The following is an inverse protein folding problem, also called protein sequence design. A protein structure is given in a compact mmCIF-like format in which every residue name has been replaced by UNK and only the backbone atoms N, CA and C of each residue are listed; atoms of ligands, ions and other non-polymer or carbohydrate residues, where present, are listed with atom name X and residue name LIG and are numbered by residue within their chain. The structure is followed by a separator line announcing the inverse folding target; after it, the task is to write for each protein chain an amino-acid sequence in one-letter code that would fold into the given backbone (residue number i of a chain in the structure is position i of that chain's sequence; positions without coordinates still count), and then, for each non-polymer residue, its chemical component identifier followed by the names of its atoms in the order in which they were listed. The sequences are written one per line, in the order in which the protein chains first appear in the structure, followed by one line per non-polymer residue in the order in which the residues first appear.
data_IF_146928862392
#
_entry.id   IF_146928862392
#
_cell.length_a   1.000
_cell.length_b   1.000
_cell.length_c   1.000
_cell.angle_alpha   90.00
_cell.angle_beta   90.00
_cell.angle_gamma   90.00
#
_symmetry.space_group_name_H-M   'P 1'
#
loop_
_entity.id
_entity.type
_entity.pdbx_description
1 polymer ?
#
# COMPACT_ATOMS: atom_id res chain seq x y z
N UNK A 1 -4.78 -12.83 24.08
CA UNK A 1 -3.70 -12.23 25.05
C UNK A 1 -4.79 -11.17 25.47
N UNK A 2 -3.83 -9.65 26.18
CA UNK A 2 -4.54 -8.90 26.81
C UNK A 2 -6.02 -8.02 25.65
N UNK A 3 -5.90 -8.13 24.96
CA UNK A 3 -6.70 -7.85 23.72
C UNK A 3 -7.96 -8.33 23.73
N UNK A 4 -8.62 -9.79 24.62
CA UNK A 4 -9.75 -10.45 24.37
C UNK A 4 -10.53 -9.83 25.30
N UNK A 5 -10.60 -9.05 26.39
CA UNK A 5 -11.11 -8.51 27.07
C UNK A 5 -11.55 -7.34 26.83
N UNK A 6 -11.22 -6.52 25.66
CA UNK A 6 -11.46 -5.16 24.65
C UNK A 6 -12.61 -4.99 24.06
N UNK A 7 -13.56 -4.81 24.22
CA UNK A 7 -14.38 -4.08 23.05
C UNK A 7 -13.96 -3.66 22.15
N UNK A 8 -14.12 -3.85 20.88
CA UNK A 8 -13.72 -3.42 19.46
C UNK A 8 -14.47 -2.21 19.29
N UNK A 9 -14.20 -1.42 18.40
CA UNK A 9 -15.66 -0.46 17.83
C UNK A 9 -15.99 -0.83 16.68
N UNK A 10 -17.30 -0.32 16.72
CA UNK A 10 -18.06 -0.31 15.45
C UNK A 10 -17.91 -0.44 13.91
N UNK A 11 -18.32 -1.51 13.22
CA UNK A 11 -18.14 -0.59 11.79
C UNK A 11 -18.04 0.57 11.29
N UNK A 12 -19.72 1.63 12.05
CA UNK A 12 -19.64 2.35 12.15
C UNK A 12 -19.00 3.66 12.24
N UNK A 13 -18.39 3.23 13.77
CA UNK A 13 -17.32 4.22 14.21
C UNK A 13 -16.00 4.04 13.29
N UNK A 14 -15.73 2.54 12.92
CA UNK A 14 -14.73 2.80 12.12
C UNK A 14 -14.98 3.67 10.67
N UNK A 15 -16.28 3.71 10.07
CA UNK A 15 -16.25 4.51 9.21
C UNK A 15 -15.81 6.03 9.30
N UNK A 16 -16.46 6.20 10.53
CA UNK A 16 -16.65 7.45 10.96
C UNK A 16 -15.28 8.26 11.26
N UNK A 17 -14.26 7.49 12.36
CA UNK A 17 -12.77 7.49 12.27
C UNK A 17 -12.31 7.72 11.16
N UNK A 18 -12.05 7.01 10.01
CA UNK A 18 -11.64 7.55 8.74
C UNK A 18 -11.70 8.17 8.34
N UNK A 19 -13.25 8.43 8.13
CA UNK A 19 -13.83 9.99 7.35
C UNK A 19 -13.30 11.18 8.10
N UNK A 20 -13.39 11.43 9.43
CA UNK A 20 -12.01 12.25 10.35
C UNK A 20 -10.63 12.27 9.88
N UNK A 21 -9.91 11.23 9.52
CA UNK A 21 -8.91 11.30 9.26
C UNK A 21 -8.88 11.87 7.89
N UNK A 22 -9.51 11.45 6.86
CA UNK A 22 -9.24 12.26 5.70
C UNK A 22 -9.92 13.68 5.62
N UNK A 23 -10.60 14.24 6.35
CA UNK A 23 -10.86 15.59 6.78
C UNK A 23 -9.51 16.27 7.76
N UNK A 24 -8.81 15.41 8.41
CA UNK A 24 -7.76 16.37 9.08
C UNK A 24 -6.75 16.48 8.21
N UNK A 25 -6.53 15.94 7.25
CA UNK A 25 -5.34 16.57 5.92
C UNK A 25 -5.52 17.83 5.35
N UNK A 26 -7.08 18.02 5.43
CA UNK A 26 -7.10 19.33 4.69
C UNK A 26 -7.21 20.87 6.24
N UNK A 27 -7.16 20.33 7.15
CA UNK A 27 -6.52 21.02 8.17
C UNK A 27 -4.79 21.05 8.36
N UNK A 28 -4.02 19.73 8.40
CA UNK A 28 -3.06 19.67 8.69
C UNK A 28 -1.92 19.44 7.37
N UNK A 29 -2.03 20.54 5.93
CA UNK A 29 -1.37 20.23 5.36
C UNK A 29 0.23 19.94 5.34
N UNK A 30 0.81 20.68 6.43
CA UNK A 30 2.18 19.88 6.43
C UNK A 30 2.60 18.79 6.73
N UNK A 31 1.68 18.13 7.44
CA UNK A 31 1.65 16.36 7.73
C UNK A 31 0.88 15.89 7.27
N UNK A 32 1.57 14.26 6.66
CA UNK A 32 0.50 13.34 5.84
C UNK A 32 -0.02 12.84 7.19
N UNK A 33 -1.42 12.84 7.28
CA UNK A 33 -2.36 12.16 7.94
C UNK A 33 -2.92 10.79 7.00
N UNK A 34 -2.82 9.94 7.83
CA UNK A 34 -3.53 8.45 7.17
C UNK A 34 -3.85 7.34 8.37
N UNK A 35 -4.58 6.37 7.69
CA UNK A 35 -5.04 5.50 8.67
C UNK A 35 -4.39 4.06 8.33
N UNK A 36 -3.61 3.22 9.23
CA UNK A 36 -2.82 2.32 8.66
C UNK A 36 -3.54 0.75 8.82
N UNK A 37 -3.47 -0.27 8.16
CA UNK A 37 -4.06 -1.55 8.03
C UNK A 37 -5.66 -1.30 7.99
N UNK A 38 -5.76 -0.05 7.56
CA UNK A 38 -7.45 0.47 7.13
C UNK A 38 -7.58 0.85 5.55
N UNK A 39 -7.65 -0.25 5.31
CA UNK A 39 -7.97 0.10 3.37
C UNK A 39 -9.02 1.02 2.89
N UNK A 40 -10.67 0.77 4.03
CA UNK A 40 -11.55 1.64 3.51
C UNK A 40 -11.02 3.12 3.78
N UNK A 41 -10.01 3.33 4.28
CA UNK A 41 -9.08 4.81 4.25
C UNK A 41 -9.01 5.61 2.60
N UNK A 42 -8.83 4.39 1.53
CA UNK A 42 -8.44 5.22 0.52
C UNK A 42 -9.97 5.55 -0.06
N UNK A 43 -10.69 4.45 -0.39
CA UNK A 43 -12.12 4.28 -0.58
C UNK A 43 -13.05 5.91 -0.03
N UNK A 44 -12.66 6.54 0.86
CA UNK A 44 -13.23 7.39 1.74
C UNK A 44 -12.04 9.09 1.16
N UNK A 45 -11.01 8.55 0.90
CA UNK A 45 -10.38 9.73 0.27
C UNK A 45 -10.81 9.71 -0.87
N UNK A 46 -10.62 9.04 -1.83
CA UNK A 46 -11.11 9.00 -3.29
C UNK A 46 -12.90 9.59 -3.07
N UNK A 47 -13.72 9.01 -2.49
CA UNK A 47 -14.86 10.04 -2.68
C UNK A 47 -15.22 11.13 -2.38
N UNK A 48 -14.33 11.34 -1.58
CA UNK A 48 -13.80 13.48 -1.31
C UNK A 48 -13.30 13.91 -2.14
N UNK A 49 -11.98 13.25 -2.81
CA UNK A 49 -11.80 14.28 -3.78
C UNK A 49 -10.40 13.08 -4.58
N UNK A 50 -11.09 13.02 -5.67
CA UNK A 50 -10.27 11.85 -6.51
C UNK A 50 -8.89 12.27 -6.76
N UNK A 51 -9.07 13.84 -7.03
CA UNK A 51 -7.62 14.36 -7.02
C UNK A 51 -6.64 14.25 -6.24
N UNK A 52 -7.00 14.35 -5.03
CA UNK A 52 -6.19 14.53 -3.54
C UNK A 52 -4.84 13.65 -3.61
N UNK A 53 -3.82 14.39 -2.96
CA UNK A 53 -2.77 13.68 -2.63
C UNK A 53 -3.18 12.59 -2.08
N UNK A 54 -3.89 12.65 -1.06
CA UNK A 54 -4.31 10.95 -0.70
C UNK A 54 -4.75 9.81 -1.19
N UNK A 55 -5.80 10.55 -1.97
CA UNK A 55 -5.79 9.51 -3.60
C UNK A 55 -4.84 9.16 -4.34
N UNK A 56 -4.09 9.53 -4.61
CA UNK A 56 -3.00 9.57 -5.60
C UNK A 56 -1.59 8.88 -5.13
N UNK A 57 -1.63 8.58 -3.74
CA UNK A 57 -0.47 8.28 -3.02
C UNK A 57 -0.28 6.81 -3.50
N UNK A 58 0.44 6.33 -3.49
CA UNK A 58 1.30 4.65 -4.62
C UNK A 58 2.48 4.06 -3.42
N UNK A 59 2.22 2.87 -3.65
CA UNK A 59 3.27 1.85 -2.41
C UNK A 59 2.67 1.67 -1.74
N UNK A 60 3.57 1.82 -0.42
CA UNK A 60 3.08 1.72 0.84
C UNK A 60 3.12 2.89 1.24
N UNK A 61 2.78 4.03 0.55
CA UNK A 61 1.41 5.43 1.05
C UNK A 61 0.39 4.90 0.43
N UNK A 62 0.12 4.38 -1.04
CA UNK A 62 -1.30 4.10 -1.62
C UNK A 62 -2.31 3.58 -1.24
N UNK A 63 -2.49 2.84 0.08
CA UNK A 63 -3.42 2.62 0.23
C UNK A 63 -4.12 0.63 -0.25
N UNK A 64 -5.24 0.57 0.17
CA UNK A 64 -5.74 -0.81 0.03
C UNK A 64 -5.12 -1.51 0.79
N UNK A 65 -5.41 -3.12 1.17
CA UNK A 65 -4.20 -4.26 2.12
C UNK A 65 -3.21 -4.46 1.37
N UNK A 66 -2.13 -4.26 2.08
CA UNK A 66 -0.65 -4.03 1.38
C UNK A 66 -0.06 -5.52 1.95
N UNK A 67 -0.61 -6.61 2.94
CA UNK A 67 -0.37 -7.44 3.20
C UNK A 67 0.34 -8.47 1.93
N UNK A 68 1.57 -9.10 1.96
CA UNK A 68 1.84 -9.77 0.41
C UNK A 68 2.17 -9.36 -0.56
N UNK A 69 1.81 -7.91 -0.79
CA UNK A 69 1.98 -7.19 -1.74
C UNK A 69 3.17 -6.23 -1.51
N UNK A 70 3.52 -5.48 -0.95
CA UNK A 70 4.40 -4.40 -0.55
C UNK A 70 5.33 -4.95 1.24
N UNK A 71 4.27 -5.62 1.59
CA UNK A 71 5.10 -6.34 3.15
C UNK A 71 4.99 -7.65 3.36
N UNK A 72 5.44 -8.08 4.17
CA UNK A 72 5.63 -9.55 4.88
C UNK A 72 6.19 -9.79 6.29
N UNK A 73 5.70 -10.75 7.21
CA UNK A 73 6.59 -10.24 8.50
C UNK A 73 7.46 -11.82 8.82
N UNK A 74 8.37 -11.98 8.98
CA UNK A 74 9.36 -13.12 9.16
C UNK A 74 9.13 -13.50 10.88
N UNK A 75 8.35 -14.26 11.09
CA UNK A 75 7.99 -14.83 12.67
C UNK A 75 9.26 -15.34 13.40
N UNK A 76 9.72 -14.77 14.48
CA UNK A 76 10.83 -15.38 15.26
C UNK A 76 11.36 -17.37 14.94
N UNK A 77 10.46 -18.23 14.63
CA UNK A 77 10.77 -19.34 13.86
C UNK A 77 11.23 -19.23 13.14
N UNK A 78 10.92 -17.95 11.92
CA UNK A 78 11.24 -18.13 10.76
C UNK A 78 10.34 -18.14 9.77
N UNK A 79 9.00 -18.32 9.64
CA UNK A 79 8.18 -18.39 9.20
C UNK A 79 7.28 -17.24 8.36
N UNK A 80 7.61 -16.82 6.67
CA UNK A 80 7.54 -15.41 5.94
C UNK A 80 5.46 -15.99 5.82
N UNK A 81 4.78 -14.82 6.45
CA UNK A 81 3.48 -14.31 6.47
C UNK A 81 3.35 -13.64 5.83
N UNK A 82 2.13 -13.21 5.09
CA UNK A 82 1.50 -12.24 4.36
C UNK A 82 1.47 -10.72 5.26
N UNK A 83 0.92 -11.05 6.70
CA UNK A 83 0.54 -10.03 7.41
C UNK A 83 0.56 -10.26 8.86
N UNK A 84 1.00 -9.50 9.99
CA UNK A 84 1.11 -10.36 11.29
C UNK A 84 -0.11 -10.22 12.08
N UNK A 85 -1.63 -10.42 11.48
CA UNK A 85 -2.37 -10.61 12.11
C UNK A 85 -2.93 -11.65 11.49
N UNK A 86 -2.15 -12.37 10.03
CA UNK A 86 -2.53 -13.54 9.67
C UNK A 86 -1.52 -14.57 9.94
N UNK A 87 -1.73 -15.67 10.39
CA UNK A 87 -0.26 -16.55 10.89
C UNK A 87 -0.55 -17.75 9.55
N UNK A 88 -1.09 -17.46 8.38
CA UNK A 88 -0.43 -18.01 7.31
C UNK A 88 0.87 -17.99 6.51
N UNK A 89 1.43 -19.15 6.92
CA UNK A 89 2.36 -19.54 6.84
C UNK A 89 2.92 -19.80 4.76
N UNK A 90 3.60 -18.55 4.43
CA UNK A 90 4.53 -19.47 2.89
C UNK A 90 5.58 -20.29 2.70
N UNK A 91 6.14 -20.52 4.06
CA UNK A 91 6.89 -20.84 4.12
C UNK A 91 7.90 -20.62 5.19
N UNK A 92 9.46 -21.44 5.45
CA UNK A 92 10.29 -21.00 6.53
C UNK A 92 11.37 -20.46 5.46
N UNK A 93 12.04 -19.16 6.46
CA UNK A 93 13.07 -18.81 5.50
C UNK A 93 14.49 -19.20 6.07
N UNK A 94 14.35 -19.85 6.61
CA UNK A 94 16.02 -20.93 7.20
C UNK A 94 15.49 -21.76 6.20
N UNK A 95 14.86 -22.42 5.44
CA UNK A 95 14.99 -23.59 4.71
C UNK A 95 14.84 -23.28 2.98
N UNK A 96 14.24 -22.23 2.75
CA UNK A 96 13.91 -21.46 1.69
C UNK A 96 14.26 -20.24 1.38
N UNK A 97 14.87 -19.94 0.06
CA UNK A 97 15.32 -17.91 0.48
C UNK A 97 13.94 -17.45 0.17
N UNK A 98 14.28 -16.07 0.98
CA UNK A 98 12.93 -15.16 0.69
C UNK A 98 12.58 -14.77 -0.01
N UNK A 99 13.27 -14.29 -1.14
CA UNK A 99 13.46 -14.17 -2.85
C UNK A 99 12.44 -15.25 -3.18
N UNK A 100 12.47 -16.25 -2.70
CA UNK A 100 11.78 -17.44 -3.54
C UNK A 100 10.33 -17.87 -3.00
N UNK A 101 10.28 -17.77 -1.60
CA UNK A 101 9.38 -18.02 -1.10
C UNK A 101 8.46 -16.28 -1.30
N UNK A 102 8.87 -15.53 -1.64
CA UNK A 102 8.29 -13.33 -2.05
C UNK A 102 7.38 -13.94 -3.18
N UNK A 103 9.02 -14.04 -4.28
CA UNK A 103 8.13 -14.32 -5.14
C UNK A 103 7.12 -15.60 -5.85
N UNK A 104 7.25 -16.54 -5.18
CA UNK A 104 6.99 -18.17 -6.01
C UNK A 104 5.47 -18.70 -5.39
N UNK A 105 5.47 -18.32 -3.78
CA UNK A 105 5.06 -18.86 -2.85
C UNK A 105 3.21 -18.41 -3.63
N UNK A 106 2.36 -19.68 -3.32
CA UNK A 106 1.09 -19.80 -3.69
C UNK A 106 -0.07 -18.55 -3.03
N UNK A 107 0.26 -18.37 -1.41
CA UNK A 107 0.51 -17.32 -0.57
C UNK A 107 0.45 -16.06 -0.97
N UNK A 108 1.44 -15.67 -1.07
CA UNK A 108 1.84 -14.16 -1.84
C UNK A 108 1.26 -14.25 -2.82
N UNK A 109 1.02 -14.75 -4.04
CA UNK A 109 0.70 -14.77 -5.24
C UNK A 109 -1.17 -14.59 -5.08
N UNK A 110 -1.56 -15.29 -4.15
CA UNK A 110 -3.09 -15.08 -3.61
C UNK A 110 -3.29 -13.79 -3.57
N UNK A 111 -2.62 -12.81 -2.98
CA UNK A 111 -2.43 -11.12 -1.97
C UNK A 111 -2.14 -10.46 -3.33
N UNK A 112 -1.36 -10.66 -4.19
CA UNK A 112 -0.90 -9.73 -5.78
C UNK A 112 -1.95 -9.92 -6.84
N UNK A 113 -2.79 -11.27 -7.01
CA UNK A 113 -4.11 -11.70 -7.96
C UNK A 113 -4.91 -11.90 -7.19
N UNK A 114 -5.86 -11.44 -6.02
CA UNK A 114 -6.84 -11.98 -6.12
C UNK A 114 -7.79 -11.78 -6.31
N UNK A 115 -8.66 -12.99 -6.26
CA UNK A 115 -9.83 -13.61 -6.32
C UNK A 115 -10.71 -12.82 -5.60
N UNK A 116 -11.44 -11.66 -5.56
CA UNK A 116 -12.08 -11.48 -3.91
C UNK A 116 -13.38 -11.80 -4.67
N UNK A 117 -14.37 -12.47 -3.14
CA UNK A 117 -15.31 -13.06 -3.23
C UNK A 117 -16.43 -11.46 -2.36
N UNK A 118 -17.74 -12.26 -2.71
CA UNK A 118 -19.12 -11.32 -1.83
C UNK A 118 -18.96 -9.90 -2.65
N UNK A 119 -19.04 -8.92 -1.75
CA UNK A 119 -19.27 -7.33 -1.92
C UNK A 119 -17.95 -6.72 -2.41
N UNK A 120 -16.42 -7.10 -1.55
CA UNK A 120 -15.01 -7.07 -2.40
C UNK A 120 -14.59 -7.47 -3.60
N UNK A 121 -15.09 -8.36 -4.01
CA UNK A 121 -15.03 -8.50 -5.54
C UNK A 121 -15.68 -7.71 -6.54
N UNK A 122 -17.19 -7.83 -6.07
CA UNK A 122 -17.81 -7.01 -6.90
C UNK A 122 -17.67 -5.50 -7.05
N UNK A 123 -17.01 -4.74 -6.13
CA UNK A 123 -16.57 -3.50 -5.57
C UNK A 123 -16.13 -2.92 -6.71
N UNK A 124 -16.54 -1.41 -7.34
CA UNK A 124 -15.60 -0.46 -8.06
C UNK A 124 -14.30 0.06 -7.18
N UNK A 125 -14.58 -0.08 -6.17
CA UNK A 125 -13.32 0.49 -5.54
C UNK A 125 -12.42 -1.13 -5.03
N UNK A 126 -12.09 -1.71 -5.79
CA UNK A 126 -11.67 -3.37 -5.35
C UNK A 126 -10.15 -3.07 -5.72
N UNK A 127 -9.90 -2.62 -6.55
CA UNK A 127 -8.29 -2.02 -7.16
C UNK A 127 -7.41 -0.91 -6.10
N UNK A 128 -8.16 -0.23 -5.33
CA UNK A 128 -7.46 0.84 -4.78
C UNK A 128 -7.74 0.54 -3.09
N UNK A 129 -8.83 -0.60 -2.56
CA UNK A 129 -9.56 -0.46 -0.99
C UNK A 129 -9.26 -2.19 -1.12
N UNK A 130 -10.20 -2.92 -1.83
CA UNK A 130 -10.09 -4.47 -1.78
C UNK A 130 -9.81 -4.97 -0.03
N UNK A 131 -10.54 -4.21 1.07
CA UNK A 131 -10.82 -4.60 2.31
C UNK A 131 -9.56 -5.29 3.17
N UNK A 132 -9.53 -5.20 4.30
CA UNK A 132 -8.59 -5.94 4.85
C UNK A 132 -8.91 -7.83 4.70
N UNK A 133 -7.41 -7.97 4.93
CA UNK A 133 -7.79 -9.29 3.92
C UNK A 133 -7.39 -10.34 5.53
N UNK A 134 -7.23 -9.47 6.72
CA UNK A 134 -7.17 -10.05 7.99
C UNK A 134 -8.11 -10.26 8.32
N UNK A 135 -9.59 -9.73 8.30
CA UNK A 135 -10.44 -9.88 8.98
C UNK A 135 -11.24 -10.83 8.46
N UNK A 136 -11.42 -11.04 7.58
CA UNK A 136 -12.56 -12.59 6.90
C UNK A 136 -11.73 -13.52 7.08
N UNK A 137 -9.97 -13.57 7.19
CA UNK A 137 -9.20 -14.73 7.60
C UNK A 137 -9.23 -15.29 8.83
N UNK A 138 -9.71 -14.35 10.00
CA UNK A 138 -10.00 -14.37 11.51
C UNK A 138 -11.54 -14.84 11.33
N UNK A 139 -12.62 -14.21 11.06
CA UNK A 139 -14.03 -14.55 10.63
C UNK A 139 -14.38 -15.71 10.11
N UNK A 140 -13.81 -16.39 9.12
CA UNK A 140 -14.33 -17.20 7.90
C UNK A 140 -13.03 -18.44 7.77
N UNK A 141 -11.71 -17.98 8.07
CA UNK A 141 -10.73 -18.89 7.35
C UNK A 141 -9.94 -18.36 6.27
N UNK A 142 -11.12 -17.59 5.20
CA UNK A 142 -10.96 -17.67 4.25
C UNK A 142 -10.43 -15.66 4.08
N UNK A 143 -9.21 -15.54 3.87
CA UNK A 143 -8.54 -14.13 3.59
C UNK A 143 -9.50 -13.49 1.52
N UNK A 144 -9.83 -13.98 1.18
CA UNK A 144 -10.62 -13.82 -0.22
C UNK A 144 -11.86 -13.18 0.07
N UNK A 145 -12.63 -13.74 1.34
CA UNK A 145 -13.80 -13.11 1.40
C UNK A 145 -14.02 -11.61 1.92
N UNK A 146 -15.39 -11.27 1.96
CA UNK A 146 -15.63 -9.67 1.87
C UNK A 146 -15.51 -9.30 3.43
N UNK A 147 -14.81 -8.34 3.19
CA UNK A 147 -14.75 -7.56 4.58
C UNK A 147 -15.83 -6.92 5.44
N UNK A 148 -16.27 -7.92 6.61
CA UNK A 148 -17.20 -7.45 7.11
C UNK A 148 -17.48 -5.76 7.62
N UNK A 149 -16.20 -5.22 8.13
CA UNK A 149 -16.52 -3.95 8.79
C UNK A 149 -16.61 -2.65 7.59
N UNK A 150 -16.77 -3.38 6.36
CA UNK A 150 -16.92 -2.41 5.26
C UNK A 150 -18.88 -1.90 5.25
N UNK A 151 -19.00 -0.83 5.00
CA UNK A 151 -20.75 -0.38 5.17
C UNK A 151 -21.02 -0.03 4.24
N UNK A 152 -20.21 0.09 2.60
CA UNK A 152 -19.82 0.27 1.80
C UNK A 152 -20.91 -0.81 0.74
N UNK A 153 -21.87 -0.20 0.06
CA UNK A 153 -22.79 -1.16 -0.59
C UNK A 153 -22.05 -0.90 -1.63
N UNK A 154 -21.62 -1.86 -2.78
CA UNK A 154 -21.05 -1.58 -4.36
C UNK A 154 -22.28 -0.91 -5.19
N UNK A 155 -22.31 0.01 -5.76
CA UNK A 155 -22.88 0.07 -7.40
C UNK A 155 -22.60 -0.55 -8.43
N UNK A 156 -21.89 -1.16 -8.38
CA UNK A 156 -21.25 -2.40 -9.62
C UNK A 156 -20.25 -0.84 -10.90
N UNK A 157 -20.29 -1.67 -11.99
CA UNK A 157 -19.90 -0.81 -12.68
C UNK A 157 -18.03 -1.36 -12.69
N UNK A 158 -17.81 -0.44 -13.67
CA UNK A 158 -15.76 -0.25 -14.14
C UNK A 158 -15.09 -0.51 -12.93
N UNK A 159 -13.85 -1.25 -12.58
CA UNK A 159 -13.36 -1.11 -11.30
C UNK A 159 -12.70 0.62 -11.68
N UNK A 160 -12.29 1.24 -10.13
CA UNK A 160 -11.95 2.41 -10.27
C UNK A 160 -10.42 2.68 -10.09
N UNK A 161 -9.64 2.88 -11.34
CA UNK A 161 -8.78 2.87 -11.38
C UNK A 161 -7.96 5.00 -11.55
N UNK A 162 -7.17 4.65 -10.15
CA UNK A 162 -6.60 5.98 -9.66
C UNK A 162 -5.30 5.86 -11.00
N UNK A 163 -5.06 7.17 -11.24
CA UNK A 163 -3.62 7.56 -12.27
C UNK A 163 -2.91 7.49 -10.92
N UNK A 164 -2.40 7.20 -10.25
CA UNK A 164 -1.57 7.23 -9.50
C UNK A 164 0.05 8.56 -10.74
N UNK A 165 -0.02 9.26 -9.51
CA UNK A 165 1.48 9.69 -9.80
C UNK A 165 2.65 9.03 -10.01
N UNK A 166 2.61 8.48 -11.50
CA UNK A 166 3.73 8.19 -12.58
C UNK A 166 4.84 9.31 -12.52
N UNK A 167 5.43 9.05 -12.02
CA UNK A 167 6.86 10.40 -12.21
C UNK A 167 6.37 10.97 -13.56
N UNK A 168 6.10 12.10 -13.36
CA UNK A 168 5.96 12.86 -14.66
C UNK A 168 7.49 12.29 -15.13
N UNK A 169 7.67 12.52 -16.58
CA UNK A 169 8.71 12.23 -17.43
C UNK A 169 9.15 13.64 -16.87
N UNK A 170 10.30 13.40 -16.34
CA UNK A 170 11.37 14.16 -16.06
C UNK A 170 12.30 15.08 -16.82
N UNK A 171 11.94 16.19 -16.91
CA UNK A 171 12.74 17.09 -17.95
C UNK A 171 13.97 17.22 -17.26
N UNK A 172 14.65 16.67 -16.28
CA UNK A 172 15.88 16.76 -15.50
C UNK A 172 16.50 15.68 -16.07
N UNK A 173 17.74 15.57 -17.27
CA UNK A 173 18.79 14.46 -17.52
C UNK A 173 19.42 13.67 -16.57
N UNK A 174 19.43 12.49 -17.08
CA UNK A 174 20.43 12.01 -15.90
C UNK A 174 21.71 11.34 -17.07
N UNK A 175 23.07 11.52 -16.12
CA UNK A 175 24.18 11.06 -17.37
C UNK A 175 24.11 9.50 -17.19
N UNK A 176 24.66 8.48 -17.35
CA UNK A 176 25.32 6.88 -17.47
C UNK A 176 25.14 6.80 -16.24
N UNK A 177 25.95 7.29 -15.81
CA UNK A 177 26.92 6.76 -14.20
C UNK A 177 25.70 6.86 -13.42
N UNK A 178 25.30 8.15 -12.87
CA UNK A 178 23.81 7.96 -12.20
C UNK A 178 22.66 7.13 -12.66
N UNK A 179 22.33 7.13 -13.29
CA UNK A 179 21.43 6.06 -14.06
C UNK A 179 21.56 4.37 -13.57
N UNK A 180 22.86 3.89 -13.57
CA UNK A 180 23.29 3.10 -13.13
C UNK A 180 23.37 3.19 -11.82
N UNK A 181 23.39 4.15 -11.34
CA UNK A 181 23.17 4.36 -9.65
C UNK A 181 22.19 3.70 -9.30
N UNK A 182 21.52 4.92 -9.86
CA UNK A 182 19.81 4.47 -9.60
C UNK A 182 19.41 3.29 -9.34
N UNK A 183 19.67 2.32 -10.71
CA UNK A 183 19.42 0.68 -11.11
C UNK A 183 20.16 0.22 -9.84
N UNK A 184 20.82 0.30 -9.18
CA UNK A 184 21.20 -0.75 -8.01
C UNK A 184 20.32 -0.30 -7.12
N UNK A 185 19.63 0.36 -7.07
CA UNK A 185 18.64 0.58 -5.04
C UNK A 185 17.81 -0.51 -5.78
N UNK A 186 17.27 -0.79 -4.68
CA UNK A 186 16.09 -2.00 -5.00
C UNK A 186 14.73 -0.78 -5.57
N UNK A 187 14.13 -1.67 -6.72
CA UNK A 187 13.17 -1.50 -7.73
C UNK A 187 12.24 -0.57 -6.71
N UNK A 188 11.64 -0.77 -5.48
CA UNK A 188 10.38 -0.29 -4.55
C UNK A 188 10.84 1.11 -4.01
N UNK A 189 12.43 1.43 -4.06
CA UNK A 189 12.75 2.94 -3.61
C UNK A 189 12.93 3.59 -4.54
N UNK A 190 13.21 2.97 -6.35
CA UNK A 190 13.88 3.99 -7.07
C UNK A 190 13.04 5.34 -7.41
N UNK A 191 11.67 4.88 -7.85
CA UNK A 191 10.82 5.76 -8.08
C UNK A 191 11.35 6.95 -6.73
N UNK A 192 11.37 7.02 -5.66
CA UNK A 192 11.47 7.55 -4.36
C UNK A 192 12.44 8.61 -4.54
N UNK A 193 13.72 7.66 -4.53
CA UNK A 193 14.92 8.48 -4.61
C UNK A 193 14.87 8.97 -5.44
N UNK A 194 14.64 8.68 -7.06
CA UNK A 194 14.26 9.39 -8.79
C UNK A 194 13.78 10.98 -8.14
N UNK A 195 12.53 10.77 -7.76
CA UNK A 195 11.88 11.67 -7.15
C UNK A 195 12.68 12.99 -6.38
N UNK A 196 12.89 12.49 -5.41
CA UNK A 196 13.91 13.49 -4.42
C UNK A 196 15.07 13.97 -5.28
N UNK A 197 16.34 13.24 -5.49
CA UNK A 197 17.14 13.88 -6.41
C UNK A 197 16.43 14.65 -7.86
N UNK A 198 15.59 14.59 -7.91
CA UNK A 198 14.99 15.50 -9.67
C UNK A 198 14.72 16.57 -8.72
N UNK A 199 13.70 16.76 -7.52
CA UNK A 199 13.23 17.56 -7.06
C UNK A 199 14.27 18.77 -6.54
N UNK A 200 15.42 18.02 -5.74
CA UNK A 200 16.29 18.93 -5.25
C UNK A 200 17.22 19.54 -7.15
N UNK A 201 17.73 18.69 -7.72
CA UNK A 201 18.05 19.41 -9.09
C UNK A 201 17.38 20.19 -9.54
N UNK A 202 15.86 20.44 -9.66
CA UNK A 202 15.25 21.81 -9.92
C UNK A 202 15.23 23.06 -8.70
N UNK A 203 15.13 22.71 -7.56
CA UNK A 203 15.32 23.67 -6.98
C UNK A 203 16.69 23.99 -6.82
N UNK A 204 17.92 23.56 -7.18
CA UNK A 204 19.23 23.63 -7.35
C UNK A 204 19.56 24.56 -8.82
N UNK A 205 18.24 24.37 -9.50
CA UNK A 205 18.85 24.99 -11.06
C UNK A 205 19.65 23.69 -11.85
N UNK A 206 19.92 22.86 -11.51
CA UNK A 206 20.45 21.43 -11.95
C UNK A 206 19.72 21.34 -13.36
N UNK A 207 20.29 20.73 -14.26
CA UNK A 207 19.45 20.50 -15.56
C UNK A 207 19.76 18.93 -15.82
N UNK A 208 21.17 18.23 -15.11
CA UNK A 208 21.60 16.60 -15.09
C UNK A 208 21.78 16.02 -14.00
N UNK A 209 20.74 15.19 -13.32
CA UNK A 209 22.09 14.56 -12.38
C UNK A 209 22.94 13.83 -12.49
N UNK A 210 23.76 13.69 -11.91
CA UNK A 210 25.33 13.00 -11.94
C UNK A 210 25.51 12.53 -10.68
N UNK A 211 26.21 11.52 -10.81
CA UNK A 211 26.70 10.70 -9.55
C UNK A 211 27.44 11.46 -8.24
N UNK A 212 27.92 12.91 -8.74
CA UNK A 212 28.20 13.72 -7.20
C UNK A 212 27.28 14.23 -6.85
N UNK A 213 25.83 15.21 -7.55
CA UNK A 213 25.16 15.21 -6.89
C UNK A 213 23.75 14.50 -5.94
N UNK A 214 23.99 13.51 -6.32
CA UNK A 214 23.48 12.01 -5.49
C UNK A 214 24.05 11.39 -4.34
N UNK A 215 25.41 11.72 -4.06
CA UNK A 215 26.38 11.75 -2.87
C UNK A 215 26.42 12.72 -1.80
N UNK A 216 25.72 13.97 -2.18
CA UNK A 216 25.39 15.41 -1.60
C UNK A 216 23.78 14.99 -1.20
N UNK A 217 23.31 14.25 -1.05
CA UNK A 217 21.68 14.20 -0.72
C UNK A 217 21.53 12.45 0.07
#
# INVERSE_FOLDING_TARGET
GRGEELTDITPQQYEEVLGYLVDCQDQYKDMLVRARCAPHFKRLAYEKDPNSPLTKATGYMGGGCLAGTNYARVTPNGELTPCPYMPLSAGNVRETSFVDLWERSDVFNSFRYPQLKGKCGDCEYTDICGGCRARPYVDHGDWLDEDQWCLYTPKGGDKIKVAFNTPEESDIAWDEASALRLSRIPYFLRAMVKKGVERHAREAGIAMVTVELMEEL
#
